data_IF_284067972958
#
_entry.id   IF_284067972958
#
_cell.length_a   1.000
_cell.length_b   1.000
_cell.length_c   1.000
_cell.angle_alpha   90.00
_cell.angle_beta   90.00
_cell.angle_gamma   90.00
#
_symmetry.space_group_name_H-M   'P 1'
#
loop_
_entity.id
_entity.type
_entity.pdbx_description
1 polymer ?
#
# COMPACT_ATOMS: atom_id res chain seq x y z
N UNK A 1 5.73 -10.91 -20.26
CA UNK A 1 4.43 -9.94 -19.58
C UNK A 1 3.95 -9.27 -20.58
N UNK A 2 2.18 -9.56 -20.70
CA UNK A 2 1.22 -8.54 -21.36
C UNK A 2 0.72 -7.84 -20.49
N UNK A 3 0.71 -6.13 -21.32
CA UNK A 3 0.47 -5.05 -20.89
C UNK A 3 -0.90 -4.73 -21.39
N UNK A 4 -1.84 -3.83 -20.73
CA UNK A 4 -2.92 -3.40 -21.17
C UNK A 4 -2.68 -1.40 -21.49
N UNK A 5 -3.45 -1.28 -22.71
CA UNK A 5 -3.00 0.50 -22.64
C UNK A 5 -4.17 0.90 -21.47
N UNK A 6 -3.24 1.66 -20.58
CA UNK A 6 -4.07 2.66 -19.53
C UNK A 6 -4.26 4.11 -20.54
N UNK A 7 -5.76 4.34 -20.50
CA UNK A 7 -6.19 5.35 -21.10
C UNK A 7 -6.02 6.60 -20.32
N UNK A 8 -6.59 6.22 -18.91
CA UNK A 8 -6.23 7.23 -17.87
C UNK A 8 -6.15 6.60 -16.70
N UNK A 9 -4.98 7.78 -15.57
CA UNK A 9 -4.38 6.86 -14.56
C UNK A 9 -5.35 7.43 -13.20
N UNK A 10 -6.09 9.05 -13.35
CA UNK A 10 -6.87 9.40 -12.05
C UNK A 10 -8.34 9.62 -13.01
N UNK A 11 -8.92 9.30 -12.60
CA UNK A 11 -10.45 10.27 -12.62
C UNK A 11 -10.66 11.48 -12.51
N UNK A 12 -11.76 12.06 -12.83
CA UNK A 12 -11.95 12.96 -13.51
C UNK A 12 -11.95 14.18 -12.08
N UNK A 13 -12.11 13.84 -10.88
CA UNK A 13 -12.11 14.07 -9.44
C UNK A 13 -10.77 14.06 -8.90
N UNK A 14 -9.40 13.64 -9.83
CA UNK A 14 -8.23 13.20 -9.59
C UNK A 14 -8.05 12.15 -8.45
N UNK A 15 -8.99 11.19 -8.06
CA UNK A 15 -8.52 10.19 -7.33
C UNK A 15 -7.93 8.65 -8.61
N UNK A 16 -7.27 8.12 -7.62
CA UNK A 16 -6.80 6.89 -8.68
C UNK A 16 -7.80 6.03 -8.84
N UNK A 17 -8.15 5.96 -10.02
CA UNK A 17 -8.99 5.29 -10.84
C UNK A 17 -8.54 4.41 -12.65
N UNK A 18 -7.09 4.25 -12.37
CA UNK A 18 -7.20 3.55 -13.79
C UNK A 18 -7.81 2.99 -14.30
N UNK A 19 -8.19 3.64 -15.93
CA UNK A 19 -9.13 3.06 -17.06
C UNK A 19 -7.91 2.14 -18.11
N UNK A 20 -8.61 1.18 -18.77
CA UNK A 20 -8.09 0.32 -19.45
C UNK A 20 -8.56 0.44 -20.63
N UNK A 21 -8.08 0.45 -22.21
CA UNK A 21 -8.71 -0.13 -23.59
C UNK A 21 -7.82 -1.36 -23.58
N UNK A 22 -8.90 -2.38 -23.09
CA UNK A 22 -8.63 -3.91 -23.41
C UNK A 22 -8.61 -4.21 -24.79
N UNK A 23 -8.66 -3.78 -25.52
CA UNK A 23 -8.08 -4.08 -26.96
C UNK A 23 -7.02 -3.97 -27.61
N UNK A 24 -6.33 -3.10 -26.68
CA UNK A 24 -4.82 -2.84 -27.23
C UNK A 24 -4.31 -3.22 -26.14
N UNK A 25 -3.09 -4.47 -26.67
CA UNK A 25 -2.47 -5.04 -25.50
C UNK A 25 -0.99 -5.27 -26.22
N UNK A 26 -0.23 -5.29 -25.87
CA UNK A 26 1.68 -5.14 -26.07
C UNK A 26 2.35 -6.25 -24.75
N UNK A 27 2.97 -7.06 -25.92
CA UNK A 27 3.65 -8.01 -25.23
C UNK A 27 5.18 -7.68 -25.05
N UNK A 28 5.84 -7.75 -24.23
CA UNK A 28 7.67 -7.67 -23.70
C UNK A 28 7.85 -9.19 -23.51
N UNK A 29 9.04 -9.35 -24.05
CA UNK A 29 9.48 -11.14 -24.22
C UNK A 29 10.80 -10.46 -22.40
N UNK A 30 9.95 -11.35 -21.95
CA UNK A 30 11.46 -11.52 -20.70
C UNK A 30 11.40 -12.99 -20.28
N UNK A 31 12.92 -13.11 -19.58
CA UNK A 31 13.02 -13.83 -18.78
C UNK A 31 12.96 -14.27 -17.57
N UNK A 32 12.79 -12.65 -16.77
CA UNK A 32 12.66 -12.44 -15.61
C UNK A 32 12.33 -11.43 -15.36
N UNK A 33 11.30 -11.24 -14.20
CA UNK A 33 10.18 -9.93 -13.55
C UNK A 33 10.55 -9.48 -11.90
N UNK A 34 10.28 -8.55 -11.87
CA UNK A 34 10.66 -7.92 -10.20
C UNK A 34 9.87 -7.40 -10.27
N UNK A 35 8.87 -7.39 -9.02
CA UNK A 35 7.79 -6.48 -8.78
C UNK A 35 8.49 -5.52 -7.82
N UNK A 36 8.74 -4.60 -8.11
CA UNK A 36 8.50 -3.42 -7.21
C UNK A 36 7.79 -2.32 -6.94
N UNK A 37 6.44 -3.01 -6.46
CA UNK A 37 5.09 -2.35 -6.54
C UNK A 37 5.47 -1.83 -5.65
N UNK A 38 6.13 -1.57 -3.55
CA UNK A 38 6.49 -1.00 -2.41
C UNK A 38 6.36 -1.87 -1.99
N UNK A 39 6.11 -2.09 -0.36
CA UNK A 39 6.06 -2.89 0.73
C UNK A 39 4.97 -2.99 1.59
N UNK A 40 4.16 -3.52 2.01
CA UNK A 40 3.50 -3.43 3.23
C UNK A 40 3.98 -4.36 4.34
N UNK A 41 3.41 -3.87 5.33
CA UNK A 41 3.58 -4.47 6.66
C UNK A 41 2.49 -5.71 6.60
N UNK A 42 3.32 -7.14 6.95
CA UNK A 42 2.73 -7.88 7.40
C UNK A 42 2.11 -8.24 8.76
N UNK A 43 0.53 -8.13 8.69
CA UNK A 43 -0.47 -8.52 9.90
C UNK A 43 -1.04 -9.32 10.06
N UNK A 44 -0.79 -10.85 9.79
CA UNK A 44 -1.38 -11.56 9.99
C UNK A 44 -1.13 -12.37 11.64
N UNK A 45 -0.16 -11.95 11.64
CA UNK A 45 0.14 -12.06 13.73
C UNK A 45 -0.49 -11.43 14.75
N UNK A 46 -1.06 -10.13 14.05
CA UNK A 46 -1.76 -9.62 15.02
C UNK A 46 -3.06 -9.88 14.74
N UNK A 47 -3.80 -10.14 16.10
CA UNK A 47 -5.03 -10.25 16.84
C UNK A 47 -5.95 -9.48 16.46
N UNK A 48 -6.68 -9.38 15.60
CA UNK A 48 -8.20 -7.87 15.16
C UNK A 48 -8.20 -6.95 16.38
N UNK A 49 -8.17 -7.50 17.87
CA UNK A 49 -8.17 -6.49 18.61
C UNK A 49 -6.94 -5.92 19.33
N UNK A 50 -6.00 -6.52 18.78
CA UNK A 50 -4.86 -5.90 19.85
C UNK A 50 -4.33 -5.17 19.74
N UNK A 51 -4.12 -4.76 18.45
CA UNK A 51 -3.17 -3.29 18.30
C UNK A 51 -4.27 -2.14 17.07
N UNK A 52 -4.42 -1.19 17.84
CA UNK A 52 -5.11 -0.34 16.10
C UNK A 52 -4.47 0.06 15.57
N UNK A 53 -5.17 0.22 14.17
CA UNK A 53 -4.44 0.21 12.48
C UNK A 53 -5.09 1.50 11.92
N UNK A 54 -4.25 2.35 11.37
CA UNK A 54 -4.92 3.40 10.37
C UNK A 54 -5.83 2.78 9.53
N UNK A 55 -5.95 3.35 8.31
CA UNK A 55 -7.08 3.31 7.09
C UNK A 55 -6.06 2.84 6.29
N UNK A 56 -4.46 3.11 6.34
CA UNK A 56 -3.33 2.37 4.95
C UNK A 56 -2.84 1.48 5.61
N UNK A 57 -3.14 0.73 7.07
CA UNK A 57 -2.61 -0.66 7.28
C UNK A 57 -1.64 -0.40 7.77
N UNK A 58 -1.22 0.86 8.33
CA UNK A 58 -0.42 0.85 9.03
C UNK A 58 -0.50 1.27 10.75
N UNK A 59 0.59 1.00 12.07
CA UNK A 59 0.21 1.03 13.15
C UNK A 59 -0.06 2.19 13.84
N UNK A 60 -1.39 2.42 14.55
CA UNK A 60 -1.63 3.97 14.91
C UNK A 60 -1.58 4.19 15.74
N UNK A 61 -1.10 5.63 15.98
CA UNK A 61 -0.04 6.25 17.00
C UNK A 61 -0.60 7.57 17.54
N UNK A 62 -0.35 8.38 18.85
CA UNK A 62 -0.05 9.51 19.07
C UNK A 62 1.17 10.38 18.33
N UNK A 63 0.87 10.89 17.71
CA UNK A 63 1.70 11.88 16.81
C UNK A 63 2.77 12.37 17.38
N UNK A 64 2.74 12.81 18.99
CA UNK A 64 3.22 13.45 19.81
C UNK A 64 4.37 12.52 20.20
N UNK A 65 3.96 11.59 20.62
CA UNK A 65 4.59 10.66 21.95
C UNK A 65 4.70 9.39 21.06
N UNK A 66 4.69 8.53 19.86
CA UNK A 66 4.54 7.92 19.61
C UNK A 66 3.87 6.74 20.28
N UNK A 67 3.04 6.84 21.06
CA UNK A 67 2.41 5.55 21.93
C UNK A 67 1.44 5.13 21.14
N UNK A 68 1.24 3.84 21.13
CA UNK A 68 0.34 3.07 20.34
C UNK A 68 -1.18 3.23 21.43
N UNK A 69 -2.62 2.22 21.09
CA UNK A 69 -3.27 2.38 21.70
C UNK A 69 -3.02 1.49 23.16
N UNK A 70 -2.06 0.41 23.47
CA UNK A 70 -1.04 -0.21 23.98
C UNK A 70 -0.80 0.30 25.12
N UNK A 71 -0.41 0.44 26.71
CA UNK A 71 0.10 0.93 27.44
C UNK A 71 1.59 0.28 27.52
N UNK A 72 2.96 1.10 27.02
CA UNK A 72 3.69 0.68 27.19
C UNK A 72 3.92 0.31 25.61
N UNK A 73 3.73 -0.26 24.93
CA UNK A 73 3.95 -0.08 23.72
C UNK A 73 3.76 1.23 22.43
N UNK A 74 4.81 1.23 21.95
CA UNK A 74 5.40 2.05 21.05
C UNK A 74 5.93 1.19 19.41
N UNK A 75 5.09 2.31 18.36
CA UNK A 75 5.73 2.22 17.50
C UNK A 75 6.12 3.43 16.33
N UNK A 76 7.13 3.30 15.42
CA UNK A 76 7.80 4.37 14.62
C UNK A 76 8.38 4.07 12.98
N UNK A 77 8.69 5.01 12.50
CA UNK A 77 8.91 4.57 10.99
C UNK A 77 8.01 3.80 9.98
N UNK A 78 8.56 3.11 8.97
CA UNK A 78 7.88 2.86 7.91
C UNK A 78 6.09 2.26 8.51
N UNK A 79 6.38 1.16 10.04
CA UNK A 79 5.38 0.28 10.43
C UNK A 79 4.34 1.96 10.66
N UNK A 80 4.17 2.68 10.53
CA UNK A 80 3.61 4.43 11.43
C UNK A 80 3.12 4.70 9.90
N UNK A 81 4.51 5.59 9.32
CA UNK A 81 4.37 6.38 8.16
C UNK A 81 3.84 5.77 6.75
N UNK A 82 4.04 4.36 6.66
CA UNK A 82 3.93 3.56 5.56
C UNK A 82 5.25 3.76 4.82
N UNK A 83 5.82 3.04 3.58
CA UNK A 83 7.09 3.67 2.73
C UNK A 83 6.68 4.80 2.62
N UNK A 84 8.46 5.41 2.34
CA UNK A 84 8.50 6.61 1.45
C UNK A 84 9.53 6.86 0.74
#
# INVERSE_FOLDING_TARGET
VELLRCTSVFDKEGRFNPAYDESETKTIETDTFIFAIGQASDRAWLDANSLAVSAIGTIKVDNSTMNTDLSGIFACGDAVDGPT
#
